data_IF_202775339673
#
_entry.id   IF_202775339673
#
_cell.length_a   1.000
_cell.length_b   1.000
_cell.length_c   1.000
_cell.angle_alpha   90.00
_cell.angle_beta   90.00
_cell.angle_gamma   90.00
#
_symmetry.space_group_name_H-M   'P 1'
#
loop_
_entity.id
_entity.type
_entity.pdbx_description
1 polymer ?
#
# COMPACT_ATOMS: atom_id res chain seq x y z
N UNK A 1 -1.44 -11.04 16.74
CA UNK A 1 -2.73 -11.31 15.86
C UNK A 1 -2.10 -11.83 14.34
N UNK A 2 -2.99 -13.02 13.88
CA UNK A 2 -2.56 -13.12 12.72
C UNK A 2 -3.80 -12.02 11.99
N UNK A 3 -3.16 -11.31 10.80
CA UNK A 3 -3.58 -10.20 10.06
C UNK A 3 -4.41 -10.90 8.66
N UNK A 4 -5.70 -11.20 8.56
CA UNK A 4 -5.83 -11.67 7.39
C UNK A 4 -5.96 -11.02 5.88
N UNK A 5 -5.16 -11.45 5.33
CA UNK A 5 -4.88 -10.68 3.68
C UNK A 5 -5.57 -11.35 2.91
N UNK A 6 -6.67 -10.62 1.71
CA UNK A 6 -6.77 -11.10 0.61
C UNK A 6 -5.93 -10.64 -0.31
N UNK A 7 -5.32 -11.40 -1.23
CA UNK A 7 -5.60 -11.10 -2.86
C UNK A 7 -5.95 -11.59 -4.05
N UNK A 8 -6.26 -10.40 -4.51
CA UNK A 8 -6.64 -10.71 -6.33
C UNK A 8 -5.18 -10.41 -7.92
N UNK A 9 -5.79 -11.20 -8.63
CA UNK A 9 -4.12 -11.06 -9.26
C UNK A 9 -5.17 -10.94 -10.89
N UNK A 10 -5.05 -10.03 -11.66
CA UNK A 10 -5.72 -9.37 -12.40
C UNK A 10 -4.41 -9.42 -13.76
N UNK A 11 -4.11 -10.00 -14.43
CA UNK A 11 -3.73 -10.10 -15.93
C UNK A 11 -3.98 -9.39 -16.66
N UNK A 12 -2.70 -8.23 -17.15
CA UNK A 12 -2.55 -7.30 -18.25
C UNK A 12 -1.50 -7.07 -18.85
N UNK A 13 -1.73 -7.72 -20.55
CA UNK A 13 -1.33 -7.87 -21.30
C UNK A 13 0.11 -8.95 -20.36
N UNK A 14 1.53 -8.42 -20.74
CA UNK A 14 2.94 -8.78 -19.94
C UNK A 14 3.07 -8.55 -18.20
N UNK A 15 2.14 -7.63 -18.03
CA UNK A 15 2.24 -7.35 -16.39
C UNK A 15 0.94 -8.21 -15.57
N UNK A 16 0.48 -8.16 -14.45
CA UNK A 16 -0.29 -8.53 -13.71
C UNK A 16 -0.59 -7.37 -12.16
N UNK A 17 -1.59 -7.23 -12.48
CA UNK A 17 -1.98 -6.18 -11.18
C UNK A 17 -2.45 -6.69 -10.23
N UNK A 18 -1.65 -7.03 -8.99
CA UNK A 18 -2.01 -7.64 -7.36
C UNK A 18 -2.75 -6.73 -6.80
N UNK A 19 -3.90 -6.47 -5.96
CA UNK A 19 -4.49 -6.43 -5.05
C UNK A 19 -4.42 -7.23 -4.12
N UNK A 20 -3.87 -6.45 -2.72
CA UNK A 20 -3.86 -6.55 -1.52
C UNK A 20 -4.69 -5.75 -0.40
N UNK A 21 -5.95 -6.58 0.05
CA UNK A 21 -6.90 -6.13 0.85
C UNK A 21 -7.14 -6.61 2.51
N UNK A 22 -6.75 -5.56 3.29
CA UNK A 22 -7.16 -6.15 4.76
C UNK A 22 -8.05 -6.23 4.99
N UNK A 23 -9.03 -7.32 5.76
CA UNK A 23 -10.36 -7.48 5.92
C UNK A 23 -10.74 -6.60 7.22
N UNK A 24 -9.53 -6.61 7.93
CA UNK A 24 -9.79 -5.57 9.12
C UNK A 24 -9.75 -4.12 9.19
N UNK A 25 -9.41 -3.69 8.22
CA UNK A 25 -9.39 -2.43 8.42
C UNK A 25 -10.47 -1.73 6.62
N UNK A 26 -10.61 -3.04 5.97
CA UNK A 26 -10.63 -2.32 4.55
C UNK A 26 -10.00 -2.10 4.01
N UNK A 27 -8.80 -1.77 4.29
CA UNK A 27 -7.78 -1.07 3.32
C UNK A 27 -7.21 -1.66 2.24
N UNK A 28 -7.39 -1.87 0.87
CA UNK A 28 -6.82 -1.99 -0.24
C UNK A 28 -5.87 -0.90 -0.77
N UNK A 29 -4.76 -1.82 -1.22
CA UNK A 29 -3.19 -1.04 -2.13
C UNK A 29 -3.00 -2.26 -3.60
N UNK A 30 -2.94 -1.93 -4.92
CA UNK A 30 -2.56 -2.23 -5.90
C UNK A 30 -1.23 -2.18 -6.11
N UNK A 31 -0.24 -3.18 -6.89
CA UNK A 31 1.04 -3.13 -7.10
C UNK A 31 0.89 -3.39 -8.78
N UNK A 32 1.42 -3.40 -9.77
CA UNK A 32 1.53 -3.96 -11.23
C UNK A 32 2.74 -4.32 -11.39
N UNK A 33 3.53 -5.71 -11.11
CA UNK A 33 4.54 -6.36 -11.80
C UNK A 33 4.48 -7.25 -12.97
N UNK A 34 5.70 -7.66 -13.62
CA UNK A 34 6.15 -8.86 -14.48
C UNK A 34 5.23 -9.56 -14.24
N UNK A 35 4.17 -10.80 -15.33
CA UNK A 35 3.20 -11.69 -15.68
C UNK A 35 4.36 -12.92 -15.47
N UNK A 36 6.22 -13.01 -15.54
CA UNK A 36 6.82 -13.76 -15.29
C UNK A 36 7.20 -13.62 -13.82
N UNK A 37 7.33 -12.92 -12.30
CA UNK A 37 7.33 -13.09 -11.34
C UNK A 37 6.60 -14.39 -10.63
N UNK A 38 6.94 -14.79 -9.80
CA UNK A 38 6.45 -15.84 -8.36
C UNK A 38 4.82 -15.55 -8.17
N UNK A 39 4.20 -16.17 -8.23
CA UNK A 39 2.99 -15.78 -7.16
C UNK A 39 3.29 -15.02 -5.41
N UNK A 40 4.64 -15.72 -4.76
CA UNK A 40 5.16 -15.30 -3.44
C UNK A 40 5.78 -14.24 -3.26
N UNK A 41 6.52 -14.12 -4.72
CA UNK A 41 7.15 -12.63 -4.87
C UNK A 41 6.20 -11.26 -5.21
N UNK A 42 5.09 -11.41 -6.15
CA UNK A 42 3.57 -11.04 -6.43
C UNK A 42 3.28 -10.62 -5.01
N UNK A 43 2.59 -11.63 -3.97
CA UNK A 43 2.59 -11.39 -2.92
C UNK A 43 2.77 -10.44 -2.18
N UNK A 44 4.23 -10.74 -1.73
CA UNK A 44 5.23 -10.04 -1.18
C UNK A 44 5.60 -8.54 -1.21
N UNK A 45 5.74 -7.98 -2.65
CA UNK A 45 5.61 -6.60 -3.24
C UNK A 45 4.05 -5.92 -2.72
N UNK A 46 3.14 -6.54 -2.76
CA UNK A 46 1.58 -6.42 -2.84
C UNK A 46 1.23 -6.33 -0.96
N UNK A 47 2.09 -6.83 -0.36
CA UNK A 47 1.57 -6.88 0.91
C UNK A 47 2.81 -6.09 1.91
N UNK A 48 3.76 -5.83 1.62
CA UNK A 48 5.11 -4.87 1.63
C UNK A 48 4.21 -3.44 1.73
N UNK A 49 3.69 -3.07 0.64
CA UNK A 49 3.17 -1.40 0.22
C UNK A 49 1.69 -1.84 1.04
N UNK A 50 0.90 -2.50 1.72
CA UNK A 50 -0.28 -2.72 2.34
C UNK A 50 -0.09 -2.21 3.84
N UNK A 51 1.19 -2.87 4.65
CA UNK A 51 1.76 -2.88 5.41
C UNK A 51 2.58 -1.51 5.52
N UNK A 52 3.32 -0.86 4.70
CA UNK A 52 3.32 0.83 4.73
C UNK A 52 2.60 1.52 4.54
N UNK A 53 1.39 1.38 4.18
CA UNK A 53 -0.16 2.36 3.91
C UNK A 53 -0.90 2.37 5.42
N UNK A 54 -0.90 0.74 6.30
CA UNK A 54 -1.47 0.97 7.09
C UNK A 54 -0.55 1.69 7.84
N UNK A 55 0.38 1.57 8.75
CA UNK A 55 1.34 2.43 9.22
C UNK A 55 0.98 3.89 9.16
N UNK A 56 1.09 4.57 7.84
CA UNK A 56 1.06 5.69 7.12
C UNK A 56 -0.69 5.87 7.71
N UNK A 57 -1.69 5.56 8.07
CA UNK A 57 -2.90 6.03 8.21
C UNK A 57 -3.28 6.08 10.09
N UNK A 58 -2.17 5.05 10.78
CA UNK A 58 -2.06 5.25 11.83
C UNK A 58 -1.06 5.68 12.80
N UNK A 59 -0.69 6.95 12.10
CA UNK A 59 0.39 7.88 12.13
C UNK A 59 -0.62 8.87 11.59
N UNK A 60 -1.31 8.90 11.16
CA UNK A 60 -2.75 10.26 10.38
C UNK A 60 -3.59 10.40 11.32
N UNK A 61 -4.30 9.28 12.17
CA UNK A 61 -5.19 9.35 13.17
C UNK A 61 -4.65 9.89 14.58
N UNK A 62 -3.19 9.68 14.88
CA UNK A 62 -2.85 10.33 16.05
C UNK A 62 -2.13 11.84 16.15
N UNK A 63 -2.49 12.23 14.70
CA UNK A 63 -2.41 13.98 14.58
C UNK A 63 -3.48 14.52 14.69
N UNK A 64 -4.84 13.88 14.66
CA UNK A 64 -6.02 14.82 14.91
C UNK A 64 -6.58 15.32 16.00
N UNK A 65 -5.36 15.33 17.21
CA UNK A 65 -5.76 15.67 18.29
C UNK A 65 -4.85 16.77 18.55
N UNK A 66 -4.94 18.06 17.68
CA UNK A 66 -4.71 19.46 18.06
C UNK A 66 -4.62 20.39 17.21
N UNK A 67 -5.25 22.00 17.78
CA UNK A 67 -5.44 22.97 16.70
C UNK A 67 -4.44 23.72 16.84
N UNK A 68 -3.77 24.39 16.20
CA UNK A 68 -3.22 25.38 15.98
C UNK A 68 -1.54 25.85 15.75
N UNK A 69 -1.48 26.09 14.16
CA UNK A 69 -0.66 26.76 13.57
C UNK A 69 0.91 26.26 13.64
N UNK A 70 1.21 26.01 12.89
CA UNK A 70 2.87 26.37 11.74
C UNK A 70 3.11 25.83 10.35
N UNK A 71 3.47 26.82 9.99
CA UNK A 71 4.02 26.67 8.42
C UNK A 71 4.94 25.25 7.64
N UNK A 72 4.71 24.89 6.59
CA UNK A 72 5.46 24.46 5.78
C UNK A 72 6.96 24.80 5.39
N UNK A 73 7.74 23.77 5.21
CA UNK A 73 8.76 23.61 4.29
C UNK A 73 9.01 22.86 3.71
N UNK A 74 8.97 22.60 2.13
CA UNK A 74 9.18 21.76 1.35
C UNK A 74 9.76 20.61 1.43
N UNK A 75 9.90 19.53 0.91
CA UNK A 75 10.70 18.88 0.42
C UNK A 75 10.57 17.22 -0.20
N UNK A 76 10.84 17.46 -1.72
CA UNK A 76 11.30 16.71 -3.05
C UNK A 76 10.82 15.31 -2.84
N UNK A 77 10.35 14.81 -3.96
CA UNK A 77 10.84 13.35 -4.69
C UNK A 77 9.74 12.33 -4.97
N UNK A 78 9.72 12.56 -5.84
CA UNK A 78 9.00 10.97 -6.71
C UNK A 78 8.46 11.10 -8.04
N UNK A 79 9.15 11.02 -9.30
CA UNK A 79 8.74 10.82 -10.71
C UNK A 79 8.84 8.97 -10.76
N UNK A 80 7.57 8.81 -10.63
CA UNK A 80 7.71 7.50 -12.09
C UNK A 80 6.42 7.44 -12.41
N UNK A 81 5.53 7.49 -13.28
CA UNK A 81 5.59 7.62 -14.94
C UNK A 81 4.79 8.56 -15.52
#
# INVERSE_FOLDING_TARGET
MRREVIFEFTPIGTSVKVTALDVTTDLEVSVVAPSSASRNELERIALQKLRYMLNRQGETDSDAKKPGDREEPGGGGGIVV
#
